data_IF_310860197839
#
_entry.id   IF_310860197839
#
_cell.length_a   1.000
_cell.length_b   1.000
_cell.length_c   1.000
_cell.angle_alpha   90.00
_cell.angle_beta   90.00
_cell.angle_gamma   90.00
#
_symmetry.space_group_name_H-M   'P 1'
#
loop_
_entity.id
_entity.type
_entity.pdbx_description
1 polymer ?
#
# COMPACT_ATOMS: atom_id res chain seq x y z
N UNK A 1 25.83 8.92 -0.07
CA UNK A 1 25.16 9.62 1.55
C UNK A 1 24.54 7.82 1.94
N UNK A 2 25.97 7.50 2.56
CA UNK A 2 25.38 6.27 3.95
C UNK A 2 24.46 6.92 4.17
N UNK A 3 23.01 6.01 4.64
CA UNK A 3 22.16 5.90 5.62
C UNK A 3 22.95 5.59 6.62
N UNK A 4 22.36 6.95 7.99
CA UNK A 4 23.12 6.36 8.73
C UNK A 4 22.89 4.99 9.76
N UNK A 5 23.39 4.47 10.57
CA UNK A 5 23.43 3.20 11.16
C UNK A 5 21.54 3.38 12.23
N UNK A 6 21.35 4.10 12.58
CA UNK A 6 20.10 4.72 13.22
C UNK A 6 19.05 4.47 12.22
N UNK A 7 19.41 4.76 11.16
CA UNK A 7 18.22 4.83 10.58
C UNK A 7 17.73 3.48 9.71
N UNK A 8 18.72 2.63 9.54
CA UNK A 8 18.66 1.48 8.83
C UNK A 8 18.30 0.33 10.24
N UNK A 9 18.53 0.40 11.24
CA UNK A 9 18.01 0.13 12.40
C UNK A 9 16.56 0.22 12.48
N UNK A 10 16.26 1.71 12.30
CA UNK A 10 14.66 2.16 12.30
C UNK A 10 13.82 1.55 11.55
N UNK A 11 14.36 1.60 10.07
CA UNK A 11 13.87 1.12 8.67
C UNK A 11 13.42 -0.54 9.29
N UNK A 12 14.25 -1.16 9.54
CA UNK A 12 13.89 -2.67 9.85
C UNK A 12 12.90 -2.78 11.34
N UNK A 13 13.50 -2.13 12.28
CA UNK A 13 12.47 -2.29 13.27
C UNK A 13 10.79 -1.78 12.45
N UNK A 14 10.59 -0.79 12.27
CA UNK A 14 9.41 -0.87 11.23
C UNK A 14 8.75 -1.62 10.22
N UNK A 15 9.50 -2.40 9.56
CA UNK A 15 9.02 -3.43 8.71
C UNK A 15 8.92 -4.75 9.36
N UNK A 16 9.77 -4.93 10.73
CA UNK A 16 9.27 -5.70 11.32
C UNK A 16 7.81 -6.34 12.19
N UNK A 17 8.03 -4.82 12.70
CA UNK A 17 7.26 -4.65 14.02
C UNK A 17 5.80 -4.00 13.50
N UNK A 18 6.14 -3.13 12.95
CA UNK A 18 4.78 -2.29 12.34
C UNK A 18 4.44 -2.27 11.12
N UNK A 19 5.19 -2.77 10.01
CA UNK A 19 4.23 -3.46 8.91
C UNK A 19 4.46 -5.23 8.98
N UNK A 20 4.98 -5.87 9.31
CA UNK A 20 4.94 -7.40 8.81
C UNK A 20 5.29 -8.01 10.75
N UNK A 21 3.96 -7.33 11.37
CA UNK A 21 3.94 -7.92 12.19
C UNK A 21 3.13 -8.98 12.77
N UNK A 22 4.68 -9.86 13.26
CA UNK A 22 4.09 -11.71 13.34
C UNK A 22 3.44 -11.55 14.26
N UNK A 23 3.19 -11.28 15.46
CA UNK A 23 2.09 -11.45 16.65
C UNK A 23 0.53 -11.60 16.23
N UNK A 24 -0.05 -10.88 15.37
CA UNK A 24 -1.42 -11.12 14.75
C UNK A 24 -2.01 -12.40 14.34
N UNK A 25 -1.23 -13.30 13.55
CA UNK A 25 -1.58 -14.36 13.92
C UNK A 25 -1.44 -15.39 14.74
N UNK A 26 -0.67 -14.91 15.51
CA UNK A 26 -0.22 -15.42 16.80
C UNK A 26 -1.50 -15.58 18.04
N UNK A 27 -2.01 -14.10 18.13
CA UNK A 27 -2.75 -13.35 18.46
C UNK A 27 -4.52 -13.77 17.78
N UNK A 28 -4.94 -14.16 16.75
CA UNK A 28 -6.10 -14.63 16.54
C UNK A 28 -6.03 -16.08 16.61
N UNK A 29 -4.90 -16.74 16.55
CA UNK A 29 -4.85 -18.34 17.28
C UNK A 29 -5.06 -18.44 18.48
N UNK A 30 -4.42 -17.60 19.29
CA UNK A 30 -4.69 -18.07 20.45
C UNK A 30 -6.32 -17.50 21.02
N UNK A 31 -6.66 -16.57 20.29
CA UNK A 31 -8.19 -16.28 20.60
C UNK A 31 -8.84 -17.49 20.34
N UNK A 32 -8.94 -18.13 18.97
CA UNK A 32 -10.06 -19.07 18.45
C UNK A 32 -9.24 -20.42 19.34
N UNK A 33 -8.06 -20.69 19.97
CA UNK A 33 -8.30 -21.70 20.46
C UNK A 33 -8.85 -21.72 21.84
N UNK A 34 -8.76 -20.32 22.13
CA UNK A 34 -9.29 -20.67 24.03
C UNK A 34 -11.27 -20.14 23.96
N UNK A 35 -11.42 -19.70 22.71
CA UNK A 35 -13.28 -19.64 22.53
C UNK A 35 -13.30 -21.85 22.33
N UNK A 36 -12.92 -22.26 21.55
CA UNK A 36 -12.83 -23.72 21.92
C UNK A 36 -12.93 -24.38 22.61
N UNK A 37 -11.80 -23.89 23.51
CA UNK A 37 -11.30 -24.62 24.85
C UNK A 37 -12.61 -24.56 25.61
N UNK A 38 -13.17 -23.16 26.08
CA UNK A 38 -14.48 -22.88 26.73
C UNK A 38 -15.97 -23.64 26.09
N UNK A 39 -16.23 -23.83 24.96
CA UNK A 39 -17.20 -24.58 24.50
C UNK A 39 -17.06 -25.95 24.81
N UNK A 40 -15.50 -27.07 24.95
CA UNK A 40 -16.19 -28.44 25.28
C UNK A 40 -16.10 -28.33 26.66
N UNK A 41 -17.31 -29.13 26.70
CA UNK A 41 -17.72 -29.36 28.72
C UNK A 41 -17.73 -30.90 28.51
N UNK A 42 -17.96 -32.02 27.75
CA UNK A 42 -17.30 -33.26 27.96
C UNK A 42 -16.60 -34.07 27.29
N UNK A 43 -15.39 -33.45 26.74
CA UNK A 43 -14.46 -34.31 25.73
C UNK A 43 -13.14 -34.02 26.67
N UNK A 44 -12.45 -34.36 27.55
CA UNK A 44 -11.72 -34.62 28.59
C UNK A 44 -10.30 -34.62 27.51
N UNK A 45 -10.15 -35.50 26.13
CA UNK A 45 -9.24 -35.68 25.45
C UNK A 45 -9.16 -34.34 24.51
N UNK A 46 -9.90 -33.89 23.87
CA UNK A 46 -10.39 -32.68 23.23
C UNK A 46 -9.79 -31.22 24.05
N UNK A 47 -9.91 -30.82 25.21
CA UNK A 47 -9.61 -29.68 26.36
C UNK A 47 -8.61 -29.99 26.31
N UNK A 48 -7.70 -31.32 26.53
CA UNK A 48 -6.18 -31.60 26.91
C UNK A 48 -5.74 -31.19 25.51
N UNK A 49 -5.86 -31.16 24.43
CA UNK A 49 -5.35 -31.16 22.97
C UNK A 49 -5.74 -29.65 22.62
N UNK A 50 -6.44 -28.92 23.10
CA UNK A 50 -6.58 -27.58 22.77
C UNK A 50 -5.83 -26.47 23.89
N UNK A 51 -5.77 -27.30 25.30
CA UNK A 51 -4.98 -26.52 26.41
C UNK A 51 -3.15 -26.78 25.48
N UNK A 52 -2.77 -27.66 25.50
CA UNK A 52 -1.34 -28.09 24.90
C UNK A 52 -1.20 -26.97 23.57
N UNK A 53 -2.26 -26.61 22.23
CA UNK A 53 -1.96 -25.72 21.59
C UNK A 53 -1.90 -24.82 21.60
N UNK A 54 -3.15 -24.30 22.87
CA UNK A 54 -2.98 -22.83 23.50
C UNK A 54 -1.60 -22.62 24.25
N UNK A 55 -0.98 -23.86 24.93
CA UNK A 55 0.41 -23.18 25.38
C UNK A 55 0.97 -22.91 24.67
N UNK A 56 1.69 -24.07 23.65
CA UNK A 56 2.59 -23.42 22.55
C UNK A 56 2.11 -22.35 21.44
N UNK A 57 0.98 -21.82 21.33
CA UNK A 57 0.95 -20.62 21.14
C UNK A 57 0.82 -19.28 21.92
N UNK A 58 1.13 -19.38 23.03
CA UNK A 58 1.54 -18.61 24.10
C UNK A 58 2.98 -18.56 24.29
N UNK A 59 3.68 -19.66 24.49
CA UNK A 59 5.03 -20.03 23.87
C UNK A 59 5.83 -19.05 23.01
N UNK A 60 5.08 -19.17 21.75
CA UNK A 60 5.53 -18.61 20.68
C UNK A 60 5.10 -16.98 20.64
N UNK A 61 4.26 -16.70 20.99
CA UNK A 61 3.81 -15.06 21.67
C UNK A 61 5.08 -14.56 22.77
N UNK A 62 4.99 -15.14 23.65
CA UNK A 62 5.68 -15.03 24.88
C UNK A 62 7.46 -14.46 23.80
N UNK A 63 8.18 -15.89 23.14
CA UNK A 63 9.45 -15.22 22.60
C UNK A 63 8.86 -14.73 21.91
N UNK A 64 8.36 -14.01 20.73
CA UNK A 64 7.97 -13.15 20.10
C UNK A 64 8.19 -11.87 20.40
N UNK A 65 7.75 -11.49 21.71
CA UNK A 65 7.64 -10.37 22.46
C UNK A 65 9.22 -10.33 23.01
N UNK A 66 9.41 -11.30 23.79
CA UNK A 66 10.85 -10.88 23.68
C UNK A 66 11.82 -10.12 22.34
N UNK A 67 11.87 -10.86 22.24
CA UNK A 67 12.96 -10.53 20.09
C UNK A 67 11.88 -9.72 19.76
N UNK A 68 11.45 -9.03 20.33
CA UNK A 68 10.49 -7.36 19.96
C UNK A 68 10.85 -6.48 20.49
N UNK A 69 11.20 -6.63 21.85
CA UNK A 69 12.12 -5.71 23.49
C UNK A 69 12.88 -5.31 23.02
N UNK A 70 14.13 -6.79 22.73
CA UNK A 70 15.54 -6.86 22.33
C UNK A 70 15.53 -5.91 21.18
N UNK A 71 14.99 -6.24 20.38
CA UNK A 71 15.26 -5.62 18.85
C UNK A 71 14.91 -3.78 19.25
N UNK A 72 14.02 -3.27 19.79
CA UNK A 72 13.57 -2.48 20.52
C UNK A 72 15.20 -1.78 21.17
N UNK A 73 15.31 -2.12 22.12
CA UNK A 73 16.60 -2.08 22.92
C UNK A 73 17.70 -1.45 22.21
N UNK A 74 17.60 -2.94 21.29
CA UNK A 74 19.05 -2.35 20.42
C UNK A 74 18.51 -1.06 19.03
N UNK A 75 17.55 -1.14 19.00
CA UNK A 75 17.34 0.44 18.33
C UNK A 75 17.63 1.54 18.97
N UNK A 76 16.92 1.57 20.17
CA UNK A 76 17.82 2.70 20.97
C UNK A 76 19.23 2.64 21.48
N UNK A 77 19.50 1.67 21.78
CA UNK A 77 21.16 1.51 21.87
C UNK A 77 22.20 2.41 20.67
N UNK A 78 21.50 2.30 19.30
CA UNK A 78 22.25 2.44 18.26
C UNK A 78 22.24 4.06 17.85
N UNK A 79 20.62 4.38 18.48
CA UNK A 79 19.91 5.95 18.11
C UNK A 79 20.97 6.72 19.08
N UNK A 80 21.28 5.90 20.45
CA UNK A 80 21.50 6.64 21.91
C UNK A 80 23.19 6.90 21.33
N UNK A 81 23.89 5.94 21.13
CA UNK A 81 25.27 5.56 19.94
C UNK A 81 25.24 6.93 18.94
N UNK A 82 24.26 6.97 17.50
CA UNK A 82 24.39 7.80 17.31
C UNK A 82 24.40 9.64 17.76
N UNK A 83 23.36 10.05 18.55
CA UNK A 83 23.21 11.40 19.24
C UNK A 83 24.50 11.30 20.05
N UNK A 84 25.23 10.44 20.39
CA UNK A 84 26.24 10.99 21.97
C UNK A 84 27.64 11.29 20.82
N UNK A 85 27.30 10.52 19.77
CA UNK A 85 28.38 11.03 18.42
C UNK A 85 28.39 12.29 17.64
N UNK A 86 27.22 13.20 18.17
CA UNK A 86 26.69 13.93 16.83
C UNK A 86 26.56 13.87 15.57
N UNK A 87 26.32 12.37 15.29
CA UNK A 87 26.02 11.96 13.64
C UNK A 87 24.54 12.47 13.31
N UNK A 88 23.56 12.63 14.49
CA UNK A 88 21.98 13.25 14.18
C UNK A 88 21.98 15.03 14.43
N UNK A 89 23.37 15.52 15.07
CA UNK A 89 23.14 16.98 15.09
C UNK A 89 23.33 17.44 13.55
N UNK A 90 23.04 17.04 13.01
CA UNK A 90 23.23 17.80 11.23
C UNK A 90 22.77 19.06 11.47
N UNK A 91 23.53 20.05 12.11
CA UNK A 91 23.81 21.59 11.53
C UNK A 91 24.59 21.74 10.92
N UNK A 92 23.96 20.84 9.25
CA UNK A 92 24.38 21.12 8.01
C UNK A 92 24.11 22.15 7.55
N UNK A 93 23.93 22.84 6.72
CA UNK A 93 23.19 23.97 6.37
C UNK A 93 22.00 23.06 5.81
N UNK A 94 20.41 24.00 5.66
CA UNK A 94 19.77 24.30 4.31
C UNK A 94 20.54 24.55 3.13
N UNK A 95 21.40 23.62 3.13
CA UNK A 95 21.81 23.96 1.47
C UNK A 95 19.89 23.28 0.13
N UNK A 96 19.56 24.78 0.46
CA UNK A 96 18.52 24.64 -0.49
C UNK A 96 19.50 24.87 -1.81
N UNK A 97 19.17 23.42 -3.03
CA UNK A 97 20.29 23.52 -3.90
C UNK A 97 19.94 24.90 -4.87
N UNK A 98 20.52 26.23 -4.59
CA UNK A 98 20.82 26.88 -5.04
C UNK A 98 21.90 26.37 -6.53
N UNK A 99 20.71 26.33 -7.84
CA UNK A 99 21.67 25.65 -9.10
C UNK A 99 22.56 26.65 -9.39
N UNK A 100 24.16 26.74 -9.04
CA UNK A 100 25.38 27.48 -9.88
C UNK A 100 25.55 26.41 -11.16
N UNK A 101 25.66 26.88 -12.33
CA UNK A 101 25.36 26.59 -13.69
C UNK A 101 26.76 26.32 -13.78
N UNK A 102 27.33 24.92 -14.79
CA UNK A 102 28.30 25.18 -15.83
C UNK A 102 27.95 24.15 -16.81
N UNK A 103 26.48 24.83 -18.21
CA UNK A 103 26.69 24.83 -19.29
C UNK A 103 26.61 23.58 -19.89
N UNK A 104 25.68 22.33 -20.47
CA UNK A 104 24.96 22.01 -21.24
C UNK A 104 23.62 22.33 -21.36
N UNK A 105 23.46 23.13 -22.76
CA UNK A 105 22.30 24.30 -23.33
C UNK A 105 20.93 23.53 -23.23
N UNK A 106 19.35 24.52 -22.44
CA UNK A 106 18.69 23.86 -22.78
C UNK A 106 17.59 24.38 -21.49
N UNK A 107 17.21 25.86 -22.16
CA UNK A 107 16.41 27.08 -21.50
C UNK A 107 15.27 26.40 -20.98
N UNK A 108 15.33 27.12 -19.26
CA UNK A 108 13.83 27.15 -18.60
C UNK A 108 12.87 27.99 -19.34
N UNK A 109 11.73 27.41 -19.58
CA UNK A 109 10.35 27.69 -19.16
C UNK A 109 9.63 27.08 -18.74
N UNK A 110 8.29 27.53 -17.77
CA UNK A 110 7.51 28.38 -17.97
C UNK A 110 6.19 27.78 -18.07
N UNK A 111 5.50 27.94 -17.34
CA UNK A 111 4.45 26.25 -17.18
C UNK A 111 4.52 25.11 -17.74
N UNK A 112 3.35 24.45 -16.74
CA UNK A 112 3.52 22.95 -16.16
C UNK A 112 3.93 22.14 -17.87
N UNK A 113 5.13 21.57 -18.13
CA UNK A 113 4.93 20.60 -19.13
C UNK A 113 4.32 19.53 -18.41
N UNK A 114 3.15 19.78 -18.76
CA UNK A 114 2.51 18.16 -18.09
C UNK A 114 2.67 17.16 -19.37
N UNK A 115 3.58 16.27 -18.15
CA UNK A 115 3.50 15.00 -19.11
C UNK A 115 2.68 13.60 -19.31
N UNK A 116 2.73 13.43 -20.82
CA UNK A 116 1.38 12.95 -21.21
C UNK A 116 1.83 11.20 -21.08
N UNK A 117 0.95 10.96 -20.28
CA UNK A 117 0.66 9.53 -20.05
C UNK A 117 0.93 8.70 -21.01
N UNK A 118 2.23 7.66 -20.94
CA UNK A 118 2.35 6.97 -22.34
C UNK A 118 0.74 5.93 -22.48
N UNK A 119 0.67 5.74 -23.89
CA UNK A 119 -0.72 4.44 -24.30
C UNK A 119 0.01 3.19 -23.65
N UNK A 120 -0.58 2.41 -22.86
CA UNK A 120 -0.35 1.00 -22.13
C UNK A 120 -0.41 1.48 -20.94
N UNK A 121 -0.37 2.51 -20.44
CA UNK A 121 0.75 2.70 -18.91
C UNK A 121 -0.89 2.48 -18.06
N UNK A 122 -0.25 1.83 -16.62
CA UNK A 122 -1.60 1.74 -15.68
C UNK A 122 -1.89 3.31 -14.66
N UNK A 123 -3.31 3.40 -14.65
CA UNK A 123 -3.02 4.85 -13.81
C UNK A 123 -4.61 4.72 -12.93
N UNK A 124 -4.89 5.71 -12.01
CA UNK A 124 -6.02 5.77 -11.18
C UNK A 124 -6.68 6.56 -12.16
N UNK A 125 -7.69 6.08 -12.68
CA UNK A 125 -8.91 7.18 -13.65
C UNK A 125 -10.22 7.48 -12.48
N UNK A 126 -10.72 8.64 -12.70
CA UNK A 126 -11.91 9.42 -12.28
C UNK A 126 -13.26 9.14 -13.37
N UNK A 127 -14.28 8.05 -13.50
CA UNK A 127 -15.03 7.36 -14.14
C UNK A 127 -16.68 8.12 -14.25
N UNK A 128 -16.85 8.35 -12.86
CA UNK A 128 -18.09 8.98 -12.21
C UNK A 128 -17.84 10.34 -11.98
N UNK A 129 -19.02 11.04 -12.34
CA UNK A 129 -19.22 12.32 -12.27
C UNK A 129 -19.87 12.64 -10.95
N UNK A 130 -20.37 12.13 -10.33
CA UNK A 130 -21.09 12.46 -8.78
C UNK A 130 -20.49 11.71 -7.83
N UNK A 131 -20.21 10.28 -8.10
CA UNK A 131 -19.13 9.22 -6.41
C UNK A 131 -18.00 9.76 -7.01
N UNK A 132 -16.58 9.62 -6.25
CA UNK A 132 -15.89 10.03 -6.55
C UNK A 132 -14.95 8.79 -7.25
N UNK A 133 -15.44 7.88 -7.93
CA UNK A 133 -15.02 6.81 -7.78
C UNK A 133 -13.96 6.56 -9.28
N UNK A 134 -12.79 6.16 -8.66
CA UNK A 134 -11.22 5.71 -8.96
C UNK A 134 -11.17 4.70 -9.30
N UNK A 135 -10.82 4.10 -10.36
CA UNK A 135 -10.61 2.94 -11.04
C UNK A 135 -9.33 2.69 -11.52
N UNK A 136 -8.65 1.28 -11.22
CA UNK A 136 -7.29 1.09 -11.96
C UNK A 136 -7.82 0.54 -13.57
N UNK A 137 -6.81 1.89 -14.71
CA UNK A 137 -7.24 1.58 -15.71
C UNK A 137 -6.02 1.56 -16.32
N UNK A 138 -5.67 1.36 -17.84
CA UNK A 138 -5.06 1.29 -18.98
C UNK A 138 -5.37 2.78 -19.97
N UNK A 139 -4.16 3.18 -20.35
CA UNK A 139 -4.39 4.26 -21.25
C UNK A 139 -4.38 3.52 -22.32
N UNK A 140 -5.43 3.69 -23.35
CA UNK A 140 -5.38 3.55 -24.97
C UNK A 140 -4.88 4.66 -25.26
N UNK A 141 -5.30 5.99 -25.19
CA UNK A 141 -4.72 7.15 -26.72
C UNK A 141 -5.05 8.11 -25.51
N UNK A 142 -4.87 9.52 -25.99
CA UNK A 142 -4.52 10.72 -25.58
C UNK A 142 -5.11 11.29 -26.66
N UNK A 143 -6.05 12.63 -26.45
CA UNK A 143 -6.58 13.60 -27.39
C UNK A 143 -5.87 14.82 -26.84
N UNK A 144 -4.60 15.62 -27.17
CA UNK A 144 -3.99 17.11 -27.06
C UNK A 144 -5.02 17.86 -26.85
N UNK A 145 -5.80 18.09 -28.14
CA UNK A 145 -6.48 19.05 -28.38
C UNK A 145 -8.07 19.53 -27.57
N UNK A 146 -8.55 18.24 -27.22
CA UNK A 146 -9.58 17.77 -25.92
C UNK A 146 -9.01 17.65 -24.82
N UNK A 147 -7.46 17.47 -24.41
CA UNK A 147 -7.37 17.10 -22.80
C UNK A 147 -7.64 16.16 -22.43
N UNK A 148 -8.16 14.91 -23.68
CA UNK A 148 -8.88 13.53 -22.64
C UNK A 148 -8.13 12.15 -23.09
N UNK A 149 -8.38 11.98 -22.07
CA UNK A 149 -7.69 9.95 -22.31
C UNK A 149 -8.75 9.45 -22.72
N UNK A 150 -8.60 8.33 -23.14
CA UNK A 150 -9.29 7.51 -23.47
C UNK A 150 -8.56 6.16 -22.62
N UNK A 151 -9.41 5.51 -21.69
CA UNK A 151 -8.63 4.59 -20.65
C UNK A 151 -9.77 3.07 -20.64
N UNK A 152 -9.04 2.11 -20.81
CA UNK A 152 -9.65 0.80 -20.75
C UNK A 152 -9.91 0.33 -18.84
N UNK A 153 -10.81 -0.03 -18.37
CA UNK A 153 -10.92 -0.87 -17.49
C UNK A 153 -10.44 -1.92 -17.21
N UNK A 154 -9.40 -2.30 -16.27
CA UNK A 154 -8.66 -3.33 -16.10
C UNK A 154 -9.88 -4.50 -15.74
N UNK A 155 -10.98 -4.42 -15.04
CA UNK A 155 -11.92 -5.26 -14.29
C UNK A 155 -12.90 -6.00 -15.02
N UNK A 156 -12.94 -5.89 -16.44
CA UNK A 156 -13.47 -6.27 -17.39
C UNK A 156 -13.33 -7.68 -17.42
N UNK A 157 -12.97 -8.27 -16.83
CA UNK A 157 -12.93 -10.21 -17.13
C UNK A 157 -13.63 -11.35 -17.00
N UNK A 158 -14.08 -11.50 -15.31
CA UNK A 158 -14.64 -13.00 -15.26
C UNK A 158 -16.48 -13.06 -14.06
N UNK A 159 -17.21 -12.08 -14.70
CA UNK A 159 -18.58 -11.97 -14.35
C UNK A 159 -19.37 -12.25 -14.34
N UNK A 160 -19.57 -13.14 -16.10
CA UNK A 160 -20.21 -13.61 -17.17
C UNK A 160 -20.32 -15.22 -17.17
N UNK A 161 -20.52 -15.66 -15.51
CA UNK A 161 -20.63 -17.24 -15.84
C UNK A 161 -21.74 -17.41 -14.64
N UNK A 162 -22.91 -17.04 -15.48
CA UNK A 162 -24.07 -17.90 -15.75
C UNK A 162 -24.91 -18.40 -14.46
N UNK A 163 -26.13 -18.04 -15.13
CA UNK A 163 -27.25 -18.72 -14.72
C UNK A 163 -28.49 -18.35 -15.92
N UNK A 164 -28.76 -19.28 -16.42
CA UNK A 164 -30.36 -19.40 -17.27
C UNK A 164 -30.47 -19.04 -18.66
N UNK A 165 -29.96 -20.24 -19.38
CA UNK A 165 -30.20 -19.77 -21.22
C UNK A 165 -29.79 -21.15 -21.71
N UNK A 166 -30.53 -22.31 -21.69
CA UNK A 166 -29.91 -23.41 -22.39
C UNK A 166 -30.55 -23.25 -23.82
N UNK A 167 -29.95 -23.07 -24.90
CA UNK A 167 -30.08 -23.54 -26.40
C UNK A 167 -28.62 -23.13 -26.70
N UNK A 168 -27.64 -24.22 -27.13
CA UNK A 168 -26.62 -24.27 -27.87
C UNK A 168 -26.56 -23.61 -29.08
N UNK A 169 -25.75 -22.57 -29.49
CA UNK A 169 -24.81 -22.33 -30.44
C UNK A 169 -23.28 -22.06 -30.37
N UNK A 170 -22.75 -22.78 -30.73
CA UNK A 170 -21.34 -22.71 -30.74
C UNK A 170 -20.80 -21.07 -31.66
N UNK A 171 -20.78 -20.45 -31.35
CA UNK A 171 -19.82 -19.22 -31.99
C UNK A 171 -18.58 -18.78 -31.24
N UNK A 172 -17.82 -19.03 -31.84
CA UNK A 172 -16.94 -18.20 -31.87
C UNK A 172 -16.04 -16.67 -30.96
N UNK A 173 -15.76 -17.24 -29.82
CA UNK A 173 -14.46 -16.41 -29.25
C UNK A 173 -14.87 -15.15 -29.56
N UNK A 174 -15.93 -14.76 -28.31
CA UNK A 174 -15.91 -12.87 -28.29
C UNK A 174 -15.59 -13.05 -26.83
N UNK A 175 -13.97 -12.21 -27.04
CA UNK A 175 -13.02 -11.63 -25.64
C UNK A 175 -14.38 -10.47 -25.35
N UNK A 176 -14.90 -10.78 -23.70
CA UNK A 176 -15.05 -10.02 -22.96
C UNK A 176 -14.99 -8.31 -24.04
N UNK A 177 -15.97 -7.50 -24.30
CA UNK A 177 -15.71 -6.14 -24.16
C UNK A 177 -15.33 -5.02 -23.45
N UNK A 178 -13.64 -4.95 -23.64
CA UNK A 178 -13.09 -4.44 -22.31
C UNK A 178 -13.42 -3.11 -22.09
N UNK A 179 -14.28 -2.59 -21.06
CA UNK A 179 -15.21 -1.54 -20.86
C UNK A 179 -13.89 0.10 -21.10
N UNK A 180 -14.52 0.84 -22.05
CA UNK A 180 -13.52 1.97 -22.22
C UNK A 180 -14.39 3.20 -21.71
N UNK A 181 -13.44 4.53 -20.83
CA UNK A 181 -14.00 5.25 -20.39
C UNK A 181 -13.31 6.82 -21.35
N UNK A 182 -13.70 7.66 -21.46
CA UNK A 182 -13.17 9.18 -21.66
C UNK A 182 -13.23 10.09 -20.65
N UNK A 183 -11.96 10.38 -20.07
CA UNK A 183 -11.73 10.95 -18.71
C UNK A 183 -10.78 12.43 -19.17
N UNK A 184 -11.17 13.18 -18.77
CA UNK A 184 -10.27 14.19 -18.56
C UNK A 184 -8.69 14.01 -18.61
N UNK A 185 -7.98 14.75 -18.73
CA UNK A 185 -6.35 14.65 -17.92
C UNK A 185 -6.62 15.23 -16.71
N UNK A 186 -7.18 15.69 -16.02
CA UNK A 186 -6.90 16.15 -14.51
C UNK A 186 -7.92 14.82 -13.85
N UNK A 187 -8.01 13.95 -14.46
CA UNK A 187 -8.89 12.65 -13.51
C UNK A 187 -8.26 11.79 -13.92
N UNK A 188 -6.92 11.71 -14.37
CA UNK A 188 -6.32 10.43 -14.41
C UNK A 188 -4.85 10.91 -13.85
N UNK A 189 -4.14 9.79 -12.80
CA UNK A 189 -3.09 9.65 -12.06
C UNK A 189 -2.34 8.68 -12.49
N UNK A 190 -1.08 9.03 -12.59
CA UNK A 190 0.28 7.82 -13.29
C UNK A 190 0.18 6.85 -11.73
N UNK A 191 0.55 5.55 -12.30
CA UNK A 191 0.57 5.02 -11.14
C UNK A 191 2.39 4.32 -11.51
N UNK A 192 2.73 4.13 -10.42
CA UNK A 192 4.05 3.74 -11.04
C UNK A 192 4.07 2.18 -10.56
N UNK A 193 3.07 1.54 -11.08
CA UNK A 193 3.27 0.44 -11.46
C UNK A 193 4.01 -0.13 -12.43
N UNK A 194 4.41 0.31 -13.30
CA UNK A 194 5.25 -0.04 -14.71
C UNK A 194 5.81 0.51 -14.82
N UNK A 195 6.15 1.89 -14.59
CA UNK A 195 7.07 3.14 -14.67
C UNK A 195 8.30 2.74 -13.50
N UNK A 196 8.47 2.41 -12.33
CA UNK A 196 9.36 2.32 -11.16
C UNK A 196 10.00 1.25 -12.26
N UNK A 197 11.63 1.48 -12.19
CA UNK A 197 12.69 0.65 -12.29
C UNK A 197 12.96 -0.51 -11.01
N UNK A 198 13.62 -1.38 -11.32
CA UNK A 198 13.64 -2.74 -9.95
C UNK A 198 13.67 -1.98 -8.78
N UNK A 199 15.01 -0.82 -8.86
CA UNK A 199 15.46 -0.58 -7.41
C UNK A 199 14.08 0.86 -6.80
N UNK A 200 13.35 1.15 -7.75
CA UNK A 200 12.80 2.21 -7.70
C UNK A 200 11.50 2.20 -6.52
N UNK A 201 11.91 3.24 -6.13
CA UNK A 201 10.63 3.21 -4.53
C UNK A 201 10.06 4.46 -4.20
N UNK A 202 8.99 4.99 -3.58
CA UNK A 202 8.44 5.82 -3.36
C UNK A 202 8.32 6.10 -1.99
N UNK A 203 8.07 7.40 -1.24
CA UNK A 203 8.28 7.63 0.12
C UNK A 203 6.95 8.23 0.15
N UNK A 204 6.28 7.35 1.42
CA UNK A 204 5.19 8.11 1.62
C UNK A 204 5.47 8.60 3.19
N UNK A 205 4.76 9.83 3.85
CA UNK A 205 5.35 10.23 4.58
C UNK A 205 4.13 10.07 5.84
N UNK A 206 3.92 10.10 6.92
CA UNK A 206 3.07 9.57 8.38
C UNK A 206 2.23 10.52 8.13
N UNK A 207 1.09 9.88 8.35
CA UNK A 207 -0.05 11.11 8.09
C UNK A 207 -0.12 11.93 6.90
N UNK A 208 0.38 11.30 5.41
CA UNK A 208 0.30 11.71 4.25
C UNK A 208 -1.15 11.33 3.77
N UNK A 209 -1.74 12.59 3.16
CA UNK A 209 -3.22 12.12 2.66
C UNK A 209 -2.68 11.47 0.98
N UNK A 210 -2.99 10.13 0.62
CA UNK A 210 -2.99 9.76 -0.37
C UNK A 210 -4.49 8.96 -0.62
N UNK A 211 -4.60 8.37 -2.03
CA UNK A 211 -5.25 7.64 -2.88
C UNK A 211 -4.80 6.33 -3.22
N UNK A 212 -5.47 5.01 -2.63
CA UNK A 212 -4.82 4.09 -2.46
C UNK A 212 -5.90 2.86 -3.01
N UNK A 213 -5.69 2.18 -3.46
CA UNK A 213 -6.26 0.70 -4.36
C UNK A 213 -6.74 0.07 -3.03
N UNK A 214 -8.30 -0.17 -2.77
CA UNK A 214 -8.70 -0.78 -1.66
C UNK A 214 -8.89 -2.13 -2.13
N UNK A 215 -8.03 -3.32 -0.95
CA UNK A 215 -7.88 -4.83 -1.10
C UNK A 215 -8.83 -5.41 -1.55
N UNK A 216 -8.83 -6.66 -2.74
CA UNK A 216 -9.36 -6.81 -3.50
C UNK A 216 -10.28 -6.42 -4.40
N UNK A 217 -10.03 -5.40 -4.96
CA UNK A 217 -10.87 -4.33 -5.87
C UNK A 217 -10.18 -3.59 -6.88
N UNK A 218 -10.69 -3.26 -7.99
CA UNK A 218 -9.88 -2.69 -9.43
C UNK A 218 -10.02 -0.82 -8.65
N UNK A 219 -10.60 -0.47 -7.69
CA UNK A 219 -11.05 0.97 -7.25
C UNK A 219 -10.20 1.54 -6.34
N UNK A 220 -10.22 2.80 -6.06
CA UNK A 220 -9.43 3.50 -5.25
C UNK A 220 -10.46 4.51 -4.61
N UNK A 221 -9.62 4.68 -3.04
CA UNK A 221 -10.51 5.54 -2.17
C UNK A 221 -9.52 6.46 -1.32
N UNK A 222 -9.71 7.44 -0.65
CA UNK A 222 -8.85 8.45 0.05
C UNK A 222 -8.70 7.92 1.33
N UNK A 223 -7.12 7.78 1.62
CA UNK A 223 -6.79 7.37 3.00
C UNK A 223 -5.78 7.96 3.53
N UNK A 224 -5.30 7.66 4.65
CA UNK A 224 -3.94 8.44 5.28
C UNK A 224 -2.79 7.38 5.88
N UNK A 225 -1.48 7.82 5.61
CA UNK A 225 -0.79 6.69 5.43
C UNK A 225 -0.64 6.65 6.92
N UNK A 226 -0.41 5.48 7.77
CA UNK A 226 -0.24 5.42 9.01
C UNK A 226 1.30 5.12 9.54
N UNK A 227 2.08 3.77 8.51
CA UNK A 227 2.91 3.93 8.75
C UNK A 227 4.36 4.27 7.78
N UNK A 228 5.09 4.64 7.60
CA UNK A 228 6.12 5.34 6.89
C UNK A 228 6.38 4.03 6.22
N UNK A 229 6.49 3.80 4.93
CA UNK A 229 7.33 2.93 3.73
C UNK A 229 8.78 2.90 3.81
N UNK A 230 9.50 2.23 4.38
CA UNK A 230 10.76 2.47 4.67
C UNK A 230 11.29 1.88 3.09
N UNK A 231 12.50 2.49 2.68
CA UNK A 231 13.03 1.67 1.56
C UNK A 231 13.34 0.06 1.24
N UNK A 232 12.11 -0.49 0.62
CA UNK A 232 12.56 -1.81 0.22
C UNK A 232 11.13 -2.23 0.79
N UNK A 233 10.05 -1.83 1.75
CA UNK A 233 9.33 -2.27 2.09
C UNK A 233 8.26 -2.25 0.88
N UNK A 234 7.38 -3.25 0.36
CA UNK A 234 6.67 -3.89 -0.82
C UNK A 234 5.18 -3.07 -0.65
N UNK A 235 5.21 -2.55 0.63
CA UNK A 235 3.49 -2.46 1.03
C UNK A 235 3.91 -0.82 1.97
N UNK A 236 2.29 -0.35 2.25
CA UNK A 236 2.58 1.00 2.87
C UNK A 236 1.09 0.73 3.76
N UNK A 237 1.05 0.83 5.04
CA UNK A 237 -0.15 0.96 5.79
C UNK A 237 -0.52 2.29 5.77
N UNK A 238 -2.50 2.10 5.18
CA UNK A 238 -2.96 3.12 5.36
C UNK A 238 -4.56 3.24 5.69
N UNK A 239 -5.07 4.06 6.38
CA UNK A 239 -6.25 4.14 6.69
C UNK A 239 -7.42 5.07 6.01
N UNK A 240 -8.50 3.96 5.42
CA UNK A 240 -9.24 4.71 4.58
C UNK A 240 -9.95 5.46 4.98
N UNK A 241 -10.69 6.27 4.56
CA UNK A 241 -12.01 7.53 5.46
C UNK A 241 -13.34 6.74 5.57
N UNK A 242 -13.86 5.74 4.21
CA UNK A 242 -14.64 5.75 4.22
C UNK A 242 -15.05 4.20 5.16
N UNK A 243 -13.45 3.26 5.81
CA UNK A 243 -13.90 2.52 6.72
C UNK A 243 -14.66 2.51 8.33
N UNK A 244 -14.02 4.26 8.42
CA UNK A 244 -14.79 5.09 9.96
C UNK A 244 -16.09 4.09 10.04
N UNK A 245 -16.56 3.60 11.14
CA UNK A 245 -17.61 3.31 11.51
C UNK A 245 -18.53 4.53 11.84
N UNK A 246 -19.76 4.54 12.31
CA UNK A 246 -20.46 6.07 12.97
C UNK A 246 -20.09 6.20 13.99
N UNK A 247 -19.09 5.80 14.84
CA UNK A 247 -18.73 6.22 15.94
C UNK A 247 -17.02 6.67 16.05
N UNK A 248 -16.15 6.23 14.42
CA UNK A 248 -15.35 6.97 14.00
C UNK A 248 -14.21 6.46 14.73
N UNK A 249 -13.99 5.12 15.50
CA UNK A 249 -13.33 4.37 16.38
C UNK A 249 -12.94 3.24 15.91
N UNK A 250 -12.96 2.39 14.90
CA UNK A 250 -12.36 1.37 14.26
C UNK A 250 -12.22 1.39 12.68
N UNK A 251 -11.87 1.70 11.97
CA UNK A 251 -11.02 1.25 10.80
C UNK A 251 -9.58 1.21 10.68
N UNK A 252 -9.54 0.01 10.36
CA UNK A 252 -8.13 -1.30 10.86
C UNK A 252 -7.46 -0.82 9.19
N UNK A 253 -5.85 -0.62 9.72
CA UNK A 253 -5.17 -0.36 9.18
C UNK A 253 -4.67 -1.49 7.84
N UNK A 254 -4.60 -0.91 6.80
CA UNK A 254 -4.56 -2.14 5.88
C UNK A 254 -3.20 -1.58 5.04
N UNK A 255 -2.73 -3.01 4.15
CA UNK A 255 -1.50 -3.18 3.82
C UNK A 255 -1.86 -2.91 2.35
N UNK A 256 -0.99 -2.15 2.00
CA UNK A 256 -1.38 -1.57 0.28
C UNK A 256 -0.28 -1.57 -0.22
N UNK A 257 -0.01 -2.08 -1.62
CA UNK A 257 1.17 -2.32 -2.35
C UNK A 257 1.76 -0.86 -2.51
N UNK A 258 2.79 -0.54 -2.20
CA UNK A 258 3.36 1.17 -2.40
C UNK A 258 2.93 1.84 -3.82
N UNK A 259 3.17 0.45 -4.95
CA UNK A 259 2.77 0.76 -6.55
C UNK A 259 1.27 1.31 -6.95
N UNK A 260 0.02 0.84 -6.18
CA UNK A 260 -1.13 1.17 -5.94
C UNK A 260 -1.57 2.36 -5.37
N UNK A 261 -0.74 2.96 -4.53
CA UNK A 261 -1.08 4.15 -3.69
C UNK A 261 -0.24 5.40 -4.76
N UNK A 262 -1.19 6.64 -4.77
CA UNK A 262 -0.78 7.78 -5.19
C UNK A 262 -1.09 9.25 -3.96
N UNK A 263 -0.02 9.57 -4.30
CA UNK A 263 -0.16 11.18 -3.35
C UNK A 263 -1.93 11.75 -4.11
N UNK A 264 -2.28 12.61 -2.76
CA UNK A 264 -3.36 13.73 -3.54
C UNK A 264 -3.00 14.54 -3.33
#
# INVERSE_FOLDING_TARGET
>A
MESCASQTALDAFMVTQLIDNGMEPIAKKINRLYAKLQHVQDDEAMRKRYARQLQHMLSLAYRLVVQHRDQLTECIDTIDHDLKRGVLDGSGDVVTPTPTATSSNGRRRGFFDEEILSVGSHVAAKVARSHELWILARVISYNSLTRMYVVEDVDTGEDDDGEGGANGTQTAQAEPERRHHVVPRDQVKDLPADSLETDGWIHYALNQHVMAMYPNTTSFYSAVVRVPNPKGAPYVLVRFDDDADEFGSHAPDRKIPFRFVVPL
#
